data_IF_506000325192
#
_entry.id   IF_506000325192
#
_cell.length_a   1.000
_cell.length_b   1.000
_cell.length_c   1.000
_cell.angle_alpha   90.00
_cell.angle_beta   90.00
_cell.angle_gamma   90.00
#
_symmetry.space_group_name_H-M   'P 1'
#
loop_
_entity.id
_entity.type
_entity.pdbx_description
1 polymer ?
#
# COMPACT_ATOMS: atom_id res chain seq x y z
N UNK A 1 -48.90 28.06 -56.22
CA UNK A 1 -47.88 29.46 -56.69
C UNK A 1 -46.75 29.37 -56.23
N UNK A 2 -45.58 29.90 -56.91
CA UNK A 2 -45.19 29.58 -58.15
C UNK A 2 -43.29 30.50 -57.99
N UNK A 3 -42.27 29.93 -58.38
CA UNK A 3 -41.00 29.78 -58.78
C UNK A 3 -40.20 28.68 -58.47
N UNK A 4 -39.45 27.78 -59.63
CA UNK A 4 -38.47 27.73 -60.97
C UNK A 4 -37.31 28.63 -60.21
N UNK A 5 -36.21 28.19 -60.81
CA UNK A 5 -35.65 26.84 -61.02
C UNK A 5 -34.30 26.58 -61.39
N UNK A 6 -33.83 25.42 -61.53
CA UNK A 6 -34.08 23.65 -62.24
C UNK A 6 -32.90 23.86 -63.24
N UNK A 7 -32.46 22.59 -62.95
CA UNK A 7 -31.77 21.76 -64.23
C UNK A 7 -30.16 21.72 -64.40
N UNK A 8 -29.32 20.80 -64.44
CA UNK A 8 -29.48 19.32 -64.96
C UNK A 8 -28.92 18.64 -64.96
N UNK A 9 -28.89 17.21 -64.61
CA UNK A 9 -29.42 16.11 -65.65
C UNK A 9 -28.48 15.45 -66.69
N UNK A 10 -29.01 13.96 -67.09
CA UNK A 10 -28.41 13.26 -67.84
C UNK A 10 -27.11 12.16 -67.24
N UNK A 11 -27.21 10.78 -67.27
CA UNK A 11 -27.88 9.70 -68.51
C UNK A 11 -27.77 8.79 -67.06
N UNK A 12 -28.82 7.50 -66.92
CA UNK A 12 -29.48 6.89 -68.74
C UNK A 12 -28.96 5.85 -68.38
N UNK A 13 -29.98 4.45 -67.99
CA UNK A 13 -30.86 3.73 -68.47
C UNK A 13 -30.50 2.16 -68.89
N UNK A 14 -31.03 1.18 -68.83
CA UNK A 14 -32.89 0.90 -68.64
C UNK A 14 -33.35 -0.30 -68.19
N UNK A 15 -34.52 -0.22 -67.85
CA UNK A 15 -35.09 -1.21 -66.83
C UNK A 15 -35.52 -2.64 -67.85
N UNK A 16 -36.56 -3.48 -67.56
CA UNK A 16 -36.34 -4.79 -67.15
C UNK A 16 -37.05 -5.80 -67.54
N UNK A 17 -38.00 -7.02 -67.46
CA UNK A 17 -39.56 -7.80 -67.88
C UNK A 17 -38.26 -9.43 -68.76
N UNK A 18 -39.08 -10.36 -68.25
CA UNK A 18 -40.00 -10.82 -67.41
C UNK A 18 -40.17 -12.66 -68.26
N UNK A 19 -41.06 -13.02 -67.32
CA UNK A 19 -41.48 -15.02 -67.24
C UNK A 19 -40.59 -15.74 -67.29
N UNK A 20 -41.78 -16.41 -66.15
CA UNK A 20 -42.45 -17.56 -66.69
C UNK A 20 -42.18 -18.77 -67.84
N UNK A 21 -41.96 -19.64 -67.19
CA UNK A 21 -42.92 -20.94 -66.19
C UNK A 21 -42.64 -21.92 -66.43
N UNK A 22 -42.92 -23.07 -65.42
CA UNK A 22 -43.48 -24.19 -66.19
C UNK A 22 -42.70 -25.83 -65.12
N UNK A 23 -43.84 -26.59 -64.60
CA UNK A 23 -43.66 -27.82 -63.90
C UNK A 23 -43.12 -28.34 -63.14
N UNK A 24 -43.93 -28.94 -62.28
CA UNK A 24 -43.71 -29.74 -61.22
C UNK A 24 -43.16 -31.80 -61.59
N UNK A 25 -43.11 -32.25 -60.62
CA UNK A 25 -42.75 -32.43 -59.41
C UNK A 25 -41.49 -33.59 -59.21
N UNK A 26 -41.86 -34.54 -57.92
CA UNK A 26 -40.81 -35.17 -57.51
C UNK A 26 -40.58 -36.56 -57.63
N UNK A 27 -39.57 -37.14 -56.69
CA UNK A 27 -39.63 -38.80 -56.73
C UNK A 27 -38.46 -39.62 -55.52
N UNK A 28 -38.69 -40.11 -55.33
CA UNK A 28 -37.44 -40.93 -54.00
C UNK A 28 -36.73 -41.92 -54.50
N UNK A 29 -35.52 -42.21 -53.95
CA UNK A 29 -34.65 -43.57 -54.36
C UNK A 29 -34.54 -44.12 -52.81
N UNK A 30 -34.86 -45.31 -52.69
CA UNK A 30 -34.28 -45.77 -51.71
C UNK A 30 -32.62 -46.44 -51.87
N UNK A 31 -32.57 -46.80 -50.89
CA UNK A 31 -30.77 -46.92 -50.34
C UNK A 31 -30.53 -47.85 -50.84
N UNK A 32 -28.74 -48.57 -50.66
CA UNK A 32 -28.40 -49.86 -50.73
C UNK A 32 -26.53 -49.35 -49.90
N UNK A 33 -26.58 -50.66 -48.82
CA UNK A 33 -25.40 -50.89 -48.10
C UNK A 33 -24.32 -51.01 -49.05
N UNK A 34 -22.90 -50.27 -48.34
CA UNK A 34 -21.83 -51.29 -48.96
C UNK A 34 -20.93 -51.07 -47.35
N UNK A 35 -20.38 -52.10 -46.84
CA UNK A 35 -19.53 -52.06 -46.10
C UNK A 35 -18.06 -51.09 -46.42
N UNK A 36 -17.35 -50.43 -45.19
CA UNK A 36 -16.14 -49.94 -45.31
C UNK A 36 -15.57 -49.72 -44.15
N UNK A 37 -14.50 -50.97 -43.72
CA UNK A 37 -14.05 -50.79 -42.32
C UNK A 37 -13.27 -49.11 -42.41
N UNK A 38 -13.26 -48.18 -41.40
CA UNK A 38 -11.74 -47.51 -40.99
C UNK A 38 -11.93 -47.72 -39.37
N UNK A 39 -10.31 -47.59 -39.25
CA UNK A 39 -9.65 -48.03 -38.18
C UNK A 39 -10.07 -46.53 -36.91
N UNK A 40 -10.10 -47.65 -35.59
CA UNK A 40 -9.78 -46.60 -34.26
C UNK A 40 -8.02 -46.05 -34.54
N UNK A 41 -7.83 -44.77 -34.95
CA UNK A 41 -6.26 -44.31 -34.13
C UNK A 41 -7.13 -42.74 -33.81
N UNK A 42 -7.02 -41.57 -32.44
CA UNK A 42 -5.49 -41.88 -31.80
C UNK A 42 -5.07 -40.95 -32.11
N UNK A 43 -6.24 -39.64 -31.78
CA UNK A 43 -5.34 -38.12 -31.76
C UNK A 43 -5.47 -37.79 -30.57
N UNK A 44 -4.01 -37.35 -30.00
CA UNK A 44 -2.70 -37.69 -30.83
C UNK A 44 -2.15 -35.61 -30.69
N UNK A 45 -1.07 -35.97 -29.38
CA UNK A 45 -0.46 -34.84 -28.89
C UNK A 45 0.18 -33.70 -30.00
N UNK A 46 -0.44 -32.43 -30.16
CA UNK A 46 0.18 -31.50 -30.83
C UNK A 46 1.33 -31.15 -30.09
N UNK A 47 2.56 -31.76 -30.81
CA UNK A 47 3.55 -31.62 -30.79
C UNK A 47 4.44 -29.80 -31.19
N UNK A 48 4.01 -28.84 -30.27
CA UNK A 48 4.67 -27.12 -30.45
C UNK A 48 5.88 -27.48 -31.47
N UNK A 49 5.99 -26.66 -32.70
CA UNK A 49 7.31 -27.06 -33.49
C UNK A 49 8.19 -25.97 -33.03
N UNK A 50 9.38 -27.00 -32.36
CA UNK A 50 10.48 -26.33 -32.24
C UNK A 50 11.57 -25.60 -33.11
N UNK A 51 10.89 -24.79 -34.09
CA UNK A 51 11.58 -24.36 -34.60
C UNK A 51 11.63 -22.82 -35.26
N UNK A 52 11.98 -21.86 -34.24
CA UNK A 52 11.66 -20.41 -34.23
C UNK A 52 13.79 -20.05 -34.69
N UNK A 53 14.44 -19.30 -35.35
CA UNK A 53 15.37 -18.94 -35.87
C UNK A 53 15.85 -18.29 -34.56
N UNK A 54 16.79 -18.71 -34.10
CA UNK A 54 17.43 -18.15 -32.48
C UNK A 54 18.09 -16.40 -33.07
N UNK A 55 17.35 -16.03 -32.37
CA UNK A 55 17.46 -14.64 -31.73
C UNK A 55 19.30 -14.36 -31.47
N UNK A 56 20.16 -14.77 -31.84
CA UNK A 56 21.43 -15.05 -31.24
C UNK A 56 21.77 -13.94 -30.00
N UNK A 57 21.41 -12.52 -30.06
CA UNK A 57 21.42 -11.66 -29.09
C UNK A 57 20.56 -11.68 -28.32
N UNK A 58 19.53 -12.02 -28.21
CA UNK A 58 18.53 -12.71 -26.91
C UNK A 58 19.15 -13.60 -26.34
N UNK A 59 19.13 -14.53 -26.77
CA UNK A 59 19.99 -15.53 -26.32
C UNK A 59 21.63 -15.34 -25.36
N UNK A 60 21.82 -14.44 -25.95
CA UNK A 60 23.35 -13.91 -25.27
C UNK A 60 22.89 -12.86 -23.95
N UNK A 61 21.88 -12.30 -24.27
CA UNK A 61 21.44 -11.16 -22.91
C UNK A 61 20.77 -12.37 -21.84
N UNK A 62 20.13 -12.97 -21.94
CA UNK A 62 19.56 -13.76 -20.86
C UNK A 62 20.63 -14.85 -20.02
N UNK A 63 22.02 -15.42 -20.90
CA UNK A 63 23.41 -16.13 -20.15
C UNK A 63 23.68 -14.79 -19.57
N UNK A 64 23.84 -13.60 -19.99
CA UNK A 64 24.70 -12.68 -19.14
C UNK A 64 24.10 -11.74 -18.01
N UNK A 65 22.67 -12.20 -18.36
CA UNK A 65 21.54 -11.49 -17.24
C UNK A 65 21.71 -12.85 -16.08
N UNK A 66 21.79 -14.37 -16.34
CA UNK A 66 21.85 -14.87 -15.47
C UNK A 66 23.07 -15.07 -14.87
N UNK A 67 24.27 -14.97 -15.39
CA UNK A 67 25.52 -14.73 -14.88
C UNK A 67 25.78 -13.64 -14.11
N UNK A 68 25.24 -12.38 -14.42
CA UNK A 68 25.35 -11.09 -13.57
C UNK A 68 24.48 -11.63 -11.82
N UNK A 69 23.32 -12.02 -12.14
CA UNK A 69 22.62 -12.42 -10.93
C UNK A 69 23.30 -13.57 -10.14
N UNK A 70 23.82 -14.14 -10.31
CA UNK A 70 24.97 -15.36 -10.03
C UNK A 70 26.19 -14.97 -9.56
N UNK A 71 26.81 -13.70 -10.16
CA UNK A 71 28.07 -13.33 -9.24
C UNK A 71 27.24 -12.20 -8.75
N UNK A 72 26.28 -11.67 -8.73
CA UNK A 72 25.86 -10.23 -7.20
C UNK A 72 25.34 -11.32 -5.93
N UNK A 73 24.70 -12.40 -5.84
CA UNK A 73 24.42 -12.99 -5.25
C UNK A 73 25.76 -13.82 -4.44
N UNK A 74 26.74 -14.61 -5.68
CA UNK A 74 28.00 -15.60 -4.87
C UNK A 74 28.90 -14.28 -4.35
N UNK A 75 28.56 -12.82 -4.91
CA UNK A 75 29.82 -11.58 -4.45
C UNK A 75 29.12 -11.93 -2.64
N UNK A 76 28.03 -11.42 -2.60
CA UNK A 76 27.58 -11.09 -0.94
C UNK A 76 27.82 -12.51 0.03
N UNK A 77 27.76 -13.81 -1.09
CA UNK A 77 28.06 -15.16 -0.20
C UNK A 77 29.64 -14.99 0.02
N UNK A 78 30.29 -14.65 -0.49
CA UNK A 78 32.30 -14.65 -0.51
C UNK A 78 32.39 -13.71 0.30
N UNK A 79 31.96 -12.56 0.83
CA UNK A 79 32.23 -11.90 1.50
C UNK A 79 31.30 -12.02 2.95
N UNK A 80 30.40 -12.57 3.14
CA UNK A 80 30.17 -12.53 4.30
C UNK A 80 30.61 -14.59 4.62
N UNK A 81 31.70 -14.80 4.08
CA UNK A 81 32.52 -15.69 4.45
C UNK A 81 33.52 -15.50 5.73
N UNK A 82 33.09 -15.64 6.29
CA UNK A 82 34.42 -15.06 7.25
C UNK A 82 35.50 -16.14 7.46
N UNK A 83 36.54 -15.28 7.88
CA UNK A 83 37.92 -15.78 8.24
C UNK A 83 37.48 -16.57 9.57
N UNK A 84 37.73 -17.80 9.62
CA UNK A 84 37.13 -18.82 10.30
C UNK A 84 37.08 -20.23 9.70
N UNK A 85 36.43 -21.45 10.95
CA UNK A 85 36.34 -22.65 10.36
C UNK A 85 35.62 -23.14 9.21
N UNK A 86 34.33 -22.35 9.51
CA UNK A 86 32.93 -22.46 8.89
C UNK A 86 32.60 -22.11 7.46
N UNK A 87 33.72 -22.73 7.12
CA UNK A 87 33.63 -22.73 5.34
C UNK A 87 32.61 -22.92 4.85
N UNK A 88 31.41 -21.76 4.39
CA UNK A 88 30.65 -21.99 3.70
C UNK A 88 30.78 -22.46 1.80
N UNK A 89 30.21 -23.49 1.52
CA UNK A 89 30.55 -24.65 0.71
C UNK A 89 30.77 -23.69 -0.94
N UNK A 90 29.76 -22.91 -0.79
CA UNK A 90 29.11 -22.02 -2.13
C UNK A 90 30.31 -20.81 -2.23
N UNK A 91 30.58 -20.44 -3.02
CA UNK A 91 31.23 -19.16 -3.38
C UNK A 91 30.55 -18.69 -5.01
N UNK A 92 31.56 -17.08 -5.38
CA UNK A 92 30.69 -17.08 -6.36
C UNK A 92 31.06 -17.32 -7.62
N UNK A 93 32.07 -17.90 -7.84
CA UNK A 93 31.78 -19.11 -8.91
C UNK A 93 31.10 -20.26 -9.00
N UNK A 94 30.81 -21.07 -7.95
CA UNK A 94 29.73 -21.94 -7.45
C UNK A 94 28.29 -21.36 -8.12
N UNK A 95 27.90 -20.01 -7.33
CA UNK A 95 26.49 -19.19 -7.68
C UNK A 95 26.83 -18.47 -8.98
N UNK A 96 27.59 -18.49 -9.94
CA UNK A 96 27.76 -18.23 -11.16
C UNK A 96 27.37 -18.89 -12.21
N UNK A 97 28.21 -20.07 -11.85
CA UNK A 97 27.65 -21.95 -12.43
C UNK A 97 26.39 -22.14 -12.58
N UNK A 98 25.85 -22.32 -11.33
CA UNK A 98 24.40 -22.36 -10.72
C UNK A 98 23.82 -21.97 -11.77
N UNK A 99 23.28 -20.01 -11.91
CA UNK A 99 22.71 -19.70 -12.42
C UNK A 99 22.79 -19.83 -13.87
N UNK A 100 23.82 -20.01 -14.22
CA UNK A 100 24.05 -20.70 -16.15
C UNK A 100 23.59 -21.87 -16.21
N UNK A 101 23.53 -22.35 -15.21
CA UNK A 101 23.15 -24.22 -15.27
C UNK A 101 21.89 -23.90 -15.73
N UNK A 102 20.99 -22.89 -14.70
CA UNK A 102 19.36 -22.81 -14.79
C UNK A 102 19.03 -22.39 -15.95
N UNK A 103 19.81 -21.30 -16.46
CA UNK A 103 19.85 -20.78 -17.85
C UNK A 103 19.48 -22.50 -19.01
N UNK A 104 20.98 -22.44 -18.88
CA UNK A 104 20.82 -23.69 -19.82
C UNK A 104 19.72 -25.03 -20.28
N UNK A 105 19.32 -25.25 -18.58
CA UNK A 105 18.51 -26.43 -18.63
C UNK A 105 16.50 -25.92 -19.15
N UNK A 106 16.75 -24.49 -19.25
CA UNK A 106 15.57 -24.43 -19.51
C UNK A 106 15.42 -24.11 -20.79
N UNK A 107 16.83 -23.41 -21.74
CA UNK A 107 16.79 -23.68 -22.62
C UNK A 107 16.61 -24.78 -24.06
N UNK A 108 17.52 -25.77 -23.18
CA UNK A 108 18.10 -26.88 -23.41
C UNK A 108 16.52 -28.11 -23.87
N UNK A 109 16.22 -28.12 -22.66
CA UNK A 109 15.12 -29.58 -21.96
C UNK A 109 13.76 -28.90 -21.37
N UNK A 110 13.97 -27.37 -21.31
CA UNK A 110 12.92 -27.09 -20.43
C UNK A 110 12.61 -27.25 -19.29
N UNK A 111 11.25 -27.17 -18.51
CA UNK A 111 10.76 -27.46 -17.15
C UNK A 111 11.50 -29.16 -16.68
N UNK A 112 11.46 -29.34 -17.84
CA UNK A 112 11.71 -30.91 -17.19
C UNK A 112 13.25 -31.37 -17.01
N UNK A 113 13.89 -30.95 -17.43
CA UNK A 113 15.60 -31.61 -17.36
C UNK A 113 15.99 -29.88 -16.23
N UNK A 114 14.76 -28.63 -15.88
CA UNK A 114 15.41 -28.22 -15.05
C UNK A 114 14.90 -28.69 -13.93
N UNK A 115 13.80 -29.40 -13.88
CA UNK A 115 13.35 -30.36 -12.69
C UNK A 115 14.17 -31.13 -12.08
N UNK A 116 14.75 -32.47 -12.82
CA UNK A 116 15.72 -32.87 -12.71
C UNK A 116 17.58 -32.62 -12.38
N UNK A 117 17.62 -31.48 -12.57
CA UNK A 117 18.57 -30.33 -12.08
C UNK A 117 18.35 -29.84 -10.98
N UNK A 118 17.66 -29.59 -10.39
CA UNK A 118 16.85 -28.92 -9.00
C UNK A 118 16.88 -30.13 -8.02
N UNK A 119 16.51 -31.10 -8.97
CA UNK A 119 16.65 -32.18 -7.77
C UNK A 119 18.06 -32.86 -7.48
N UNK A 120 19.13 -32.84 -8.72
CA UNK A 120 20.85 -32.75 -8.39
C UNK A 120 21.37 -32.19 -7.35
N UNK A 121 21.06 -30.47 -7.70
CA UNK A 121 21.63 -29.70 -7.15
C UNK A 121 20.77 -29.62 -5.60
N UNK A 122 19.94 -30.24 -4.99
CA UNK A 122 19.22 -30.46 -3.71
C UNK A 122 20.09 -31.64 -3.22
N UNK A 123 20.26 -32.80 -3.48
CA UNK A 123 20.88 -34.11 -3.78
C UNK A 123 22.57 -33.71 -2.85
N UNK A 124 22.97 -32.60 -3.97
CA UNK A 124 24.30 -32.16 -3.49
C UNK A 124 24.40 -31.24 -2.46
N UNK A 125 23.40 -30.67 -2.41
CA UNK A 125 22.77 -29.96 -1.27
C UNK A 125 23.23 -30.78 0.19
N UNK A 126 21.84 -31.75 0.44
CA UNK A 126 21.59 -32.70 1.16
C UNK A 126 23.35 -33.02 1.41
N UNK A 127 23.67 -33.83 0.65
CA UNK A 127 25.31 -34.66 1.08
C UNK A 127 26.12 -34.02 1.94
N UNK A 128 26.18 -32.93 1.43
CA UNK A 128 27.04 -31.77 1.84
C UNK A 128 26.80 -31.28 3.37
N UNK A 129 25.64 -31.61 3.30
CA UNK A 129 25.01 -30.82 5.04
C UNK A 129 24.91 -31.81 5.32
N UNK A 130 24.71 -33.02 5.41
CA UNK A 130 25.25 -34.66 6.06
C UNK A 130 26.47 -34.71 6.45
N UNK A 131 27.42 -34.23 6.12
CA UNK A 131 28.93 -34.36 6.31
C UNK A 131 29.18 -33.03 7.20
N UNK A 132 28.48 -32.07 6.77
CA UNK A 132 28.64 -30.96 7.70
C UNK A 132 27.86 -30.68 9.19
N UNK A 133 27.24 -32.23 9.73
CA UNK A 133 26.56 -31.86 11.01
C UNK A 133 27.61 -31.38 12.30
N UNK A 134 28.84 -31.23 12.44
CA UNK A 134 29.63 -30.57 13.20
C UNK A 134 29.74 -29.15 13.57
N UNK A 135 29.32 -28.72 12.32
CA UNK A 135 29.40 -27.04 12.04
C UNK A 135 28.24 -26.78 11.22
N UNK A 136 27.11 -26.25 12.19
CA UNK A 136 25.84 -25.86 12.03
C UNK A 136 25.93 -24.86 10.77
N UNK A 137 25.54 -25.55 9.16
CA UNK A 137 25.57 -24.93 8.40
C UNK A 137 24.16 -24.39 7.88
N UNK A 138 24.44 -22.75 8.21
CA UNK A 138 22.90 -22.01 7.72
C UNK A 138 22.07 -22.27 6.56
N UNK A 139 21.22 -22.92 6.89
CA UNK A 139 20.33 -23.87 5.54
C UNK A 139 19.97 -22.39 4.55
N UNK A 140 20.07 -21.25 4.95
CA UNK A 140 19.97 -19.77 4.12
C UNK A 140 21.24 -20.11 2.88
N UNK A 141 22.35 -20.64 2.84
CA UNK A 141 23.02 -20.71 1.97
C UNK A 141 22.80 -21.87 0.69
N UNK A 142 22.05 -23.11 1.02
CA UNK A 142 21.41 -24.19 -0.05
C UNK A 142 20.14 -23.94 -0.03
N UNK A 143 19.24 -22.88 0.33
CA UNK A 143 18.16 -22.30 -0.34
C UNK A 143 18.59 -21.64 -1.09
N UNK A 144 19.66 -20.40 -0.80
CA UNK A 144 20.18 -19.38 -1.74
C UNK A 144 20.36 -19.86 -3.23
N UNK A 145 21.49 -21.46 -2.95
CA UNK A 145 21.77 -22.02 -4.24
C UNK A 145 20.67 -22.28 -5.38
N UNK A 146 20.01 -22.93 -4.45
CA UNK A 146 18.29 -23.70 -5.51
C UNK A 146 17.30 -22.43 -5.92
N UNK A 147 17.41 -21.07 -5.09
CA UNK A 147 17.29 -19.93 -6.00
C UNK A 147 17.60 -19.46 -6.82
N UNK A 148 19.10 -19.54 -7.15
CA UNK A 148 19.77 -19.01 -8.07
C UNK A 148 19.57 -19.87 -9.31
N UNK A 149 20.03 -21.26 -8.71
CA UNK A 149 18.98 -21.76 -10.62
C UNK A 149 17.64 -21.81 -10.83
N UNK A 150 16.91 -21.47 -10.36
CA UNK A 150 15.64 -21.30 -10.58
C UNK A 150 15.28 -19.56 -11.38
N UNK A 151 16.16 -18.64 -10.68
CA UNK A 151 16.10 -17.47 -11.33
C UNK A 151 17.32 -17.10 -12.58
N UNK A 152 18.18 -18.28 -12.48
CA UNK A 152 18.86 -18.32 -14.02
C UNK A 152 17.71 -19.13 -15.17
N UNK A 153 16.94 -19.89 -14.73
CA UNK A 153 15.82 -20.57 -15.80
C UNK A 153 15.14 -19.39 -16.13
N UNK A 154 14.25 -18.31 -14.67
CA UNK A 154 14.00 -17.09 -15.17
C UNK A 154 13.95 -16.01 -16.49
N UNK A 155 15.51 -16.17 -16.72
CA UNK A 155 16.42 -15.23 -17.64
C UNK A 155 15.55 -15.65 -19.15
N UNK A 156 15.60 -17.03 -19.09
CA UNK A 156 15.26 -17.35 -20.63
C UNK A 156 13.43 -16.94 -20.84
N UNK A 157 12.85 -16.69 -20.12
CA UNK A 157 11.76 -16.60 -20.16
C UNK A 157 10.78 -15.20 -19.78
N UNK A 158 11.42 -14.25 -18.68
CA UNK A 158 11.54 -12.91 -18.16
C UNK A 158 12.88 -12.38 -17.19
N UNK A 159 13.63 -12.32 -18.13
CA UNK A 159 14.93 -11.49 -17.55
C UNK A 159 14.75 -10.99 -16.92
N UNK A 160 13.41 -9.39 -17.14
CA UNK A 160 13.54 -8.18 -15.86
C UNK A 160 12.89 -8.55 -14.99
N UNK A 161 11.72 -9.57 -14.59
CA UNK A 161 11.56 -10.31 -13.23
C UNK A 161 12.42 -11.08 -12.68
N UNK A 162 13.26 -11.77 -13.37
CA UNK A 162 15.17 -12.57 -12.71
C UNK A 162 15.65 -11.42 -12.25
N UNK A 163 15.91 -10.18 -12.82
CA UNK A 163 16.71 -9.12 -12.30
C UNK A 163 16.32 -8.89 -11.18
N UNK A 164 14.81 -8.31 -11.29
CA UNK A 164 14.46 -7.52 -10.26
C UNK A 164 13.93 -8.55 -8.70
N UNK A 165 13.72 -10.14 -9.18
CA UNK A 165 13.85 -10.48 -7.98
C UNK A 165 15.74 -11.32 -7.40
N UNK A 166 16.45 -11.13 -8.40
CA UNK A 166 17.59 -11.47 -8.04
C UNK A 166 18.31 -10.56 -7.35
N UNK A 167 17.94 -8.89 -7.69
CA UNK A 167 18.38 -7.97 -6.47
C UNK A 167 17.60 -7.93 -5.28
N UNK A 168 16.64 -8.75 -5.69
CA UNK A 168 15.70 -8.44 -3.89
C UNK A 168 16.08 -9.58 -2.67
N UNK A 169 17.14 -10.61 -3.76
CA UNK A 169 17.28 -11.76 -2.90
C UNK A 169 18.85 -11.46 -2.72
N UNK A 170 20.05 -10.61 -3.24
CA UNK A 170 20.70 -10.68 -3.02
C UNK A 170 20.86 -9.27 -1.94
N UNK A 171 20.33 -8.59 -2.34
CA UNK A 171 19.59 -7.30 -0.80
C UNK A 171 19.40 -8.07 0.19
N UNK A 172 18.20 -8.55 0.56
CA UNK A 172 18.38 -9.79 1.67
C UNK A 172 18.96 -10.46 2.40
N UNK A 173 19.87 -11.43 1.54
CA UNK A 173 21.19 -11.64 1.72
C UNK A 173 22.23 -10.84 2.91
N UNK A 174 22.58 -9.89 1.82
CA UNK A 174 23.25 -8.41 2.47
C UNK A 174 22.91 -7.68 3.78
N UNK A 175 21.64 -7.61 3.70
CA UNK A 175 20.93 -6.79 4.98
C UNK A 175 20.99 -7.73 5.99
N UNK A 176 20.97 -9.27 5.90
CA UNK A 176 20.39 -10.34 7.05
C UNK A 176 21.15 -9.91 8.31
N UNK A 177 22.23 -9.51 8.66
CA UNK A 177 22.67 -9.23 10.00
C UNK A 177 22.34 -7.83 10.77
N UNK A 178 21.87 -6.83 9.89
CA UNK A 178 21.19 -5.58 10.36
C UNK A 178 19.69 -5.88 10.19
N UNK A 179 19.12 -6.48 9.32
CA UNK A 179 17.43 -6.55 9.86
C UNK A 179 17.33 -7.70 11.11
N UNK A 180 18.51 -8.91 11.33
CA UNK A 180 18.29 -9.67 12.49
C UNK A 180 18.77 -8.71 13.89
N UNK A 181 19.79 -8.06 13.97
CA UNK A 181 20.12 -7.12 14.79
C UNK A 181 19.09 -6.03 15.27
N UNK A 182 18.39 -5.30 13.45
CA UNK A 182 17.45 -4.70 14.14
C UNK A 182 15.71 -5.25 14.88
N UNK A 183 15.49 -6.74 14.04
CA UNK A 183 14.42 -7.45 14.83
C UNK A 183 14.57 -7.88 16.41
N UNK A 184 15.88 -8.01 16.89
CA UNK A 184 16.11 -8.61 18.25
C UNK A 184 17.10 -7.60 19.10
N UNK A 185 16.90 -6.52 18.35
CA UNK A 185 17.39 -4.94 19.50
C UNK A 185 16.68 -4.01 19.25
N UNK A 186 16.48 -3.64 18.47
CA UNK A 186 15.23 -2.72 18.31
C UNK A 186 13.59 -3.15 18.07
N UNK A 187 12.92 -4.02 18.16
CA UNK A 187 11.66 -3.74 18.49
C UNK A 187 11.43 -4.83 19.73
N UNK A 188 10.61 -4.41 20.35
CA UNK A 188 9.95 -5.38 21.56
C UNK A 188 8.96 -6.05 20.75
N UNK A 189 9.22 -7.18 22.03
CA UNK A 189 7.96 -8.50 21.56
C UNK A 189 6.23 -7.74 20.80
N UNK A 190 6.24 -6.37 21.45
CA UNK A 190 4.91 -6.32 21.54
C UNK A 190 4.82 -5.73 19.88
N UNK A 191 5.98 -4.49 19.87
CA UNK A 191 6.15 -3.77 18.18
C UNK A 191 6.44 -5.08 17.17
N UNK A 192 6.85 -6.24 18.00
CA UNK A 192 7.34 -7.16 16.78
C UNK A 192 5.87 -8.03 16.20
N UNK A 193 5.32 -8.02 16.97
CA UNK A 193 3.45 -8.96 17.31
C UNK A 193 3.14 -7.86 15.94
N UNK A 194 2.77 -6.66 16.61
CA UNK A 194 1.44 -5.66 15.79
C UNK A 194 2.37 -5.56 14.75
N UNK A 195 3.92 -5.29 14.13
CA UNK A 195 3.88 -4.94 13.42
C UNK A 195 3.89 -6.02 12.42
N UNK A 196 3.66 -7.62 12.70
CA UNK A 196 3.51 -8.88 12.21
C UNK A 196 2.18 -8.45 11.20
N UNK A 197 1.37 -8.24 12.57
CA UNK A 197 -0.25 -8.13 11.96
C UNK A 197 -0.31 -6.77 10.85
N UNK A 198 0.45 -6.10 10.94
CA UNK A 198 0.50 -4.48 9.64
C UNK A 198 0.84 -5.60 8.36
N UNK A 199 1.86 -6.21 8.47
CA UNK A 199 2.27 -7.06 7.37
C UNK A 199 1.50 -7.66 6.80
N UNK A 200 0.39 -8.74 7.86
CA UNK A 200 -0.83 -9.52 7.59
C UNK A 200 -1.89 -8.64 6.95
N UNK A 201 -2.03 -7.51 7.41
CA UNK A 201 -3.24 -6.92 6.99
C UNK A 201 -2.82 -6.29 5.91
N UNK A 202 -1.77 -5.91 5.06
CA UNK A 202 -0.99 -5.18 3.69
C UNK A 202 -0.49 -6.34 2.81
N UNK A 203 -0.23 -7.44 3.16
CA UNK A 203 0.26 -8.26 1.99
C UNK A 203 -0.78 -9.74 1.83
N UNK A 204 -1.57 -10.18 3.08
CA UNK A 204 -2.81 -10.68 2.52
C UNK A 204 -4.18 -10.59 2.94
N UNK A 205 -4.45 -9.83 4.19
CA UNK A 205 -6.11 -9.24 3.75
C UNK A 205 -6.30 -8.57 3.02
N UNK A 206 -5.42 -7.19 2.42
CA UNK A 206 -5.59 -6.49 1.74
C UNK A 206 -5.68 -6.49 0.21
N UNK A 207 -5.14 -7.68 -0.56
CA UNK A 207 -4.71 -7.80 -1.98
C UNK A 207 -6.04 -9.23 -1.87
N UNK A 208 -6.40 -9.58 -0.54
CA UNK A 208 -7.73 -10.75 -0.89
C UNK A 208 -8.84 -9.73 -0.64
N UNK A 209 -8.99 -8.71 -0.32
CA UNK A 209 -10.23 -7.86 0.12
C UNK A 209 -11.13 -7.82 -1.46
N UNK A 210 -12.35 -7.91 -1.51
CA UNK A 210 -13.11 -7.17 -2.74
C UNK A 210 -13.47 -6.10 -2.85
N UNK A 211 -12.70 -5.76 -4.21
CA UNK A 211 -13.23 -4.58 -4.58
C UNK A 211 -14.46 -3.95 -4.84
N UNK A 212 -15.09 -4.46 -4.22
CA UNK A 212 -17.15 -4.17 -4.48
C UNK A 212 -17.53 -2.83 -3.75
N UNK A 213 -18.61 -2.45 -3.41
CA UNK A 213 -19.06 -2.19 -2.59
C UNK A 213 -20.37 -2.98 -1.96
N UNK A 214 -20.67 -3.20 -0.77
CA UNK A 214 -21.59 -4.49 -0.22
C UNK A 214 -21.96 -3.60 1.04
N UNK A 215 -23.25 -4.33 1.15
CA UNK A 215 -24.55 -4.04 1.91
C UNK A 215 -25.73 -3.19 1.67
N UNK A 216 -26.51 -3.17 2.39
CA UNK A 216 -27.51 -1.96 2.11
C UNK A 216 -27.02 -0.56 1.69
N UNK A 217 -27.64 -0.13 0.82
CA UNK A 217 -27.19 1.61 0.42
C UNK A 217 -25.80 1.52 -0.36
N UNK A 218 -25.14 0.25 -0.67
CA UNK A 218 -23.62 -0.03 -1.51
C UNK A 218 -22.90 1.14 -0.63
N UNK A 219 -22.90 1.44 0.16
CA UNK A 219 -21.98 2.48 0.91
C UNK A 219 -20.62 1.99 1.40
N UNK A 220 -20.42 0.82 1.85
CA UNK A 220 -19.08 -0.09 2.47
C UNK A 220 -18.24 -0.30 1.23
N UNK A 221 -17.06 -0.21 1.25
CA UNK A 221 -16.20 -1.26 0.16
C UNK A 221 -15.39 -1.35 1.18
N UNK A 222 -15.07 -3.07 1.33
CA UNK A 222 -14.03 -3.17 1.92
C UNK A 222 -12.66 -2.91 2.04
N UNK A 223 -12.42 -3.26 0.34
CA UNK A 223 -10.95 -2.71 0.09
C UNK A 223 -10.52 -1.13 0.27
N UNK A 224 -11.39 -0.58 0.83
CA UNK A 224 -10.85 1.08 0.46
C UNK A 224 -10.73 1.04 2.14
N UNK A 225 -12.16 0.31 2.62
CA UNK A 225 -11.60 0.30 4.88
C UNK A 225 -9.77 -0.47 5.11
N UNK A 226 -9.83 -1.30 4.38
CA UNK A 226 -8.47 -2.21 4.46
C UNK A 226 -7.48 -1.20 4.20
N UNK A 227 -7.21 -0.89 2.89
CA UNK A 227 -6.29 0.22 2.34
C UNK A 227 -6.20 1.26 3.81
N UNK A 228 -7.42 2.03 3.57
CA UNK A 228 -6.90 3.42 4.83
C UNK A 228 -6.76 2.73 6.26
N UNK A 229 -7.19 1.39 6.79
CA UNK A 229 -6.55 0.76 8.30
C UNK A 229 -4.90 0.81 7.91
N UNK A 230 -4.35 0.02 6.94
CA UNK A 230 -3.00 -0.20 6.40
C UNK A 230 -2.64 1.11 6.51
N UNK A 231 -3.02 1.98 5.53
CA UNK A 231 -2.30 3.48 5.62
C UNK A 231 -1.82 3.98 6.69
N UNK A 232 -3.46 4.15 8.01
CA UNK A 232 -3.25 4.80 9.24
C UNK A 232 -2.37 3.96 10.07
N UNK A 233 -1.96 2.78 10.04
CA UNK A 233 -1.06 1.90 10.81
C UNK A 233 0.10 2.23 10.36
N UNK A 234 0.47 2.35 8.77
CA UNK A 234 1.59 2.24 8.16
C UNK A 234 2.33 3.60 8.89
N UNK A 235 1.40 4.88 8.90
CA UNK A 235 1.98 6.16 9.21
C UNK A 235 2.02 6.44 10.97
N UNK A 236 1.61 5.99 11.48
CA UNK A 236 1.68 5.78 12.93
C UNK A 236 2.96 4.65 13.22
N UNK A 237 2.99 3.68 12.30
CA UNK A 237 4.35 3.24 12.51
C UNK A 237 5.77 4.00 12.47
N UNK A 238 5.37 4.63 11.49
CA UNK A 238 6.55 5.58 10.48
C UNK A 238 7.00 6.67 11.70
N UNK A 239 5.78 7.36 12.33
CA UNK A 239 5.73 8.52 13.67
C UNK A 239 6.57 7.82 14.87
N UNK A 240 6.24 6.66 14.98
CA UNK A 240 6.93 5.70 16.26
C UNK A 240 8.73 5.72 15.96
N UNK A 241 8.84 4.98 14.69
CA UNK A 241 10.05 5.00 14.36
C UNK A 241 10.57 6.19 14.78
N UNK A 242 10.08 7.57 13.90
CA UNK A 242 10.68 8.59 14.47
C UNK A 242 10.88 8.98 15.39
N UNK A 243 9.53 8.95 16.61
CA UNK A 243 9.78 9.55 17.79
C UNK A 243 11.23 8.55 18.53
N UNK A 244 11.00 7.27 18.19
CA UNK A 244 12.20 6.15 18.80
C UNK A 244 13.83 6.87 18.11
N UNK A 245 14.02 6.90 17.17
CA UNK A 245 15.51 7.26 16.42
C UNK A 245 15.45 9.06 16.68
N UNK A 246 14.66 9.89 16.55
CA UNK A 246 14.74 11.55 16.78
C UNK A 246 14.96 11.85 18.30
N UNK A 247 13.74 11.33 18.79
CA UNK A 247 13.84 11.55 20.02
C UNK A 247 14.74 11.94 21.55
N UNK A 248 16.10 11.21 20.89
CA UNK A 248 17.26 11.17 21.78
C UNK A 248 18.02 12.78 21.42
N UNK A 249 17.85 13.68 20.36
CA UNK A 249 18.40 14.59 19.95
C UNK A 249 17.71 15.72 19.75
N UNK A 250 16.21 15.92 19.35
CA UNK A 250 15.74 16.75 19.04
C UNK A 250 14.12 17.35 19.67
N UNK A 251 14.07 17.16 20.93
CA UNK A 251 13.02 18.07 22.03
C UNK A 251 11.64 17.55 21.60
N UNK A 252 11.10 18.52 22.35
CA UNK A 252 9.74 18.11 22.81
C UNK A 252 8.61 18.11 21.23
N UNK A 253 8.84 19.08 20.41
CA UNK A 253 7.98 19.73 18.90
C UNK A 253 8.51 18.17 18.17
N UNK A 254 9.32 17.87 18.03
CA UNK A 254 9.53 17.39 16.74
C UNK A 254 8.92 15.52 17.06
N UNK A 255 9.56 14.95 18.17
CA UNK A 255 8.79 14.38 19.13
C UNK A 255 7.58 14.10 19.20
N UNK A 256 6.62 15.82 18.86
CA UNK A 256 4.85 15.69 19.03
C UNK A 256 4.35 15.58 18.03
N UNK A 257 5.64 16.10 17.04
CA UNK A 257 4.91 15.87 15.13
C UNK A 257 4.63 13.90 15.06
N UNK A 258 5.74 13.77 15.37
CA UNK A 258 6.12 11.94 15.18
C UNK A 258 5.17 11.63 15.96
N UNK A 259 4.69 11.46 17.19
CA UNK A 259 3.76 10.73 17.81
C UNK A 259 2.50 11.39 17.78
N UNK A 260 2.12 12.40 16.98
CA UNK A 260 0.75 13.02 16.46
C UNK A 260 0.45 12.01 15.43
N UNK A 261 0.96 11.52 14.76
CA UNK A 261 1.26 10.20 13.26
C UNK A 261 0.68 9.02 14.40
N UNK A 262 1.16 8.76 15.49
CA UNK A 262 0.26 7.71 16.32
C UNK A 262 -1.05 8.07 16.64
N UNK A 263 -1.00 8.68 17.43
CA UNK A 263 -1.98 9.86 17.91
C UNK A 263 -2.02 11.42 18.39
N UNK A 264 -2.49 12.29 17.99
CA UNK A 264 -2.33 13.23 18.10
C UNK A 264 -3.18 13.88 20.02
N UNK A 265 -4.25 13.14 19.73
CA UNK A 265 -5.17 12.99 21.19
C UNK A 265 -4.39 12.48 22.39
N UNK A 266 -3.63 11.63 21.66
CA UNK A 266 -2.68 11.02 22.92
C UNK A 266 -1.55 12.07 23.31
N UNK A 267 -1.01 12.63 21.82
CA UNK A 267 0.44 13.14 22.14
C UNK A 267 -0.19 14.68 22.82
N UNK A 268 -1.47 15.52 22.59
CA UNK A 268 -1.77 16.34 23.26
C UNK A 268 -1.97 15.87 24.81
N UNK A 269 -2.83 14.63 25.73
CA UNK A 269 -2.62 14.32 26.92
C UNK A 269 -1.67 13.89 27.52
N UNK A 270 -0.17 13.77 26.71
CA UNK A 270 1.04 13.32 27.52
C UNK A 270 1.49 14.95 27.44
N UNK A 271 1.69 15.82 26.28
CA UNK A 271 2.25 16.95 26.55
C UNK A 271 1.64 17.67 28.24
N UNK A 272 -0.11 17.52 27.77
CA UNK A 272 -0.66 18.15 29.44
C UNK A 272 -0.35 17.78 30.72
N UNK A 273 0.09 16.13 30.45
CA UNK A 273 0.28 15.62 31.42
C UNK A 273 2.19 15.96 32.21
N UNK A 274 2.76 16.27 31.24
CA UNK A 274 4.33 16.71 31.58
C UNK A 274 3.97 18.17 31.78
N UNK A 275 2.93 18.92 30.66
CA UNK A 275 3.20 20.51 31.59
C UNK A 275 2.37 20.96 32.89
N UNK A 276 1.81 19.91 33.51
CA UNK A 276 1.56 20.15 35.04
C UNK A 276 2.70 20.20 35.80
N UNK A 277 3.19 18.68 35.50
CA UNK A 277 4.10 18.82 36.11
C UNK A 277 5.67 19.50 35.98
N UNK A 278 5.49 19.81 34.90
CA UNK A 278 6.75 21.00 34.75
C UNK A 278 6.31 22.63 33.96
N UNK A 279 6.02 23.43 35.48
CA UNK A 279 5.11 24.50 34.97
C UNK A 279 6.11 25.69 34.53
N UNK A 280 7.45 25.35 34.07
CA UNK A 280 7.84 26.33 33.75
C UNK A 280 7.81 25.99 32.18
N UNK A 281 7.90 24.93 31.46
CA UNK A 281 8.13 24.22 30.37
C UNK A 281 6.60 24.78 29.37
N UNK A 282 5.37 25.16 30.02
CA UNK A 282 4.32 24.63 29.41
C UNK A 282 4.26 25.55 27.77
N UNK A 283 4.45 26.91 27.59
CA UNK A 283 5.04 27.22 26.37
C UNK A 283 5.25 26.23 25.11
N UNK A 284 6.26 25.44 25.67
CA UNK A 284 6.58 24.98 24.97
C UNK A 284 6.00 23.12 24.50
N UNK A 285 5.79 23.17 25.67
CA UNK A 285 4.78 22.14 25.32
C UNK A 285 3.37 21.58 24.61
N UNK A 286 2.90 23.42 25.09
CA UNK A 286 1.53 23.71 24.17
C UNK A 286 1.93 23.58 22.58
N UNK A 287 3.03 24.35 22.39
CA UNK A 287 3.85 24.06 20.80
C UNK A 287 4.08 22.62 20.10
N UNK A 288 4.52 21.95 21.45
CA UNK A 288 4.58 20.84 20.48
C UNK A 288 3.01 20.22 20.56
N UNK A 289 2.53 20.29 21.36
CA UNK A 289 0.95 20.00 21.49
C UNK A 289 -0.12 19.97 20.34
N UNK A 290 0.30 21.65 19.59
CA UNK A 290 0.06 21.66 18.75
C UNK A 290 0.19 21.28 17.24
N UNK A 291 1.75 21.30 17.23
CA UNK A 291 2.44 20.93 15.96
C UNK A 291 1.89 19.35 15.97
N UNK A 292 1.76 18.30 16.93
CA UNK A 292 0.83 16.85 16.90
C UNK A 292 -0.05 17.46 16.17
N UNK A 293 -0.98 18.15 15.57
CA UNK A 293 -1.98 18.68 14.68
C UNK A 293 -1.41 18.43 12.79
N UNK A 294 -0.29 18.87 12.81
CA UNK A 294 0.45 18.53 12.01
C UNK A 294 0.26 17.43 11.34
N UNK A 295 0.55 16.25 11.79
CA UNK A 295 0.29 14.61 11.68
C UNK A 295 -1.32 14.88 11.17
N UNK A 296 -2.51 15.18 12.35
CA UNK A 296 -3.79 15.32 11.49
C UNK A 296 -4.06 15.60 10.23
N UNK A 297 -3.62 16.78 10.09
CA UNK A 297 -3.67 17.57 8.45
C UNK A 297 -2.98 16.20 7.82
N UNK A 298 -2.22 16.21 7.83
CA UNK A 298 -1.19 15.42 6.69
C UNK A 298 -1.68 14.24 6.30
N UNK A 299 -2.57 13.66 7.94
CA UNK A 299 -3.07 12.01 7.33
C UNK A 299 -4.87 12.62 6.89
N UNK A 300 -5.19 13.13 7.37
CA UNK A 300 -7.06 13.69 6.44
C UNK A 300 -6.33 14.01 4.64
N UNK A 301 -5.49 14.58 4.35
CA UNK A 301 -5.05 14.71 2.96
C UNK A 301 -4.21 13.18 2.54
N UNK A 302 -3.76 12.55 2.74
CA UNK A 302 -3.34 11.18 2.76
C UNK A 302 -4.79 10.48 2.58
N UNK A 303 -5.66 10.11 3.29
CA UNK A 303 -6.80 9.71 3.17
C UNK A 303 -7.32 10.11 2.06
N UNK A 304 -7.59 11.42 1.89
CA UNK A 304 -8.63 11.77 0.85
C UNK A 304 -7.37 11.52 -0.84
N UNK A 305 -6.28 11.83 -1.03
CA UNK A 305 -5.64 11.04 -1.94
C UNK A 305 -5.66 10.00 -2.55
N UNK A 306 -5.64 9.00 -1.16
CA UNK A 306 -5.80 7.41 -1.22
C UNK A 306 -7.37 6.97 -1.59
N UNK A 307 -8.39 7.66 -1.48
CA UNK A 307 -9.33 7.56 -1.60
C UNK A 307 -9.62 7.85 -3.22
N UNK A 308 -9.43 9.01 -3.59
CA UNK A 308 -9.71 9.99 -5.15
C UNK A 308 -8.52 11.40 -4.85
N UNK A 309 -7.61 11.02 -5.92
CA UNK A 309 -6.97 12.42 -6.16
C UNK A 309 -7.83 13.73 -6.18
N UNK A 310 -9.02 13.81 -6.67
CA UNK A 310 -9.87 14.73 -7.26
C UNK A 310 -10.68 15.66 -5.24
N UNK A 311 -10.45 14.61 -4.60
CA UNK A 311 -11.08 14.88 -3.28
C UNK A 311 -9.93 15.59 -2.74
N UNK A 312 -9.12 16.27 -3.13
CA UNK A 312 -7.65 16.78 -2.56
C UNK A 312 -8.47 18.22 -3.15
N UNK A 313 -8.90 18.47 -4.29
CA UNK A 313 -9.22 19.86 -4.65
C UNK A 313 -9.84 20.49 -4.28
N UNK A 314 -10.98 20.08 -3.91
CA UNK A 314 -11.87 21.17 -2.75
C UNK A 314 -11.39 21.48 -1.15
N UNK A 315 -10.06 20.56 -0.92
CA UNK A 315 -9.30 20.19 0.47
C UNK A 315 -8.29 20.81 0.65
N UNK A 316 -7.87 21.22 -0.34
CA UNK A 316 -5.94 21.95 -0.67
C UNK A 316 -6.24 23.39 -0.15
N UNK A 317 -6.89 24.25 -0.24
CA UNK A 317 -6.67 25.18 0.46
C UNK A 317 -7.66 25.04 2.29
N UNK A 318 -8.11 24.46 2.31
CA UNK A 318 -8.20 24.46 3.67
C UNK A 318 -7.11 23.87 4.73
N UNK A 319 -6.63 22.35 4.03
CA UNK A 319 -5.65 21.60 4.79
C UNK A 319 -4.37 22.66 4.58
N UNK A 320 -3.62 23.52 3.83
CA UNK A 320 -2.73 24.39 3.46
C UNK A 320 -3.10 25.88 4.83
N UNK A 321 -4.35 26.19 4.57
CA UNK A 321 -4.89 27.09 5.96
C UNK A 321 -4.74 26.49 7.20
N UNK A 322 -4.81 25.16 7.33
CA UNK A 322 -4.74 24.86 8.35
C UNK A 322 -3.28 24.75 9.34
N UNK A 323 -2.24 23.85 8.38
CA UNK A 323 -0.77 23.54 8.21
C UNK A 323 -0.50 25.07 8.80
N UNK A 324 -0.58 26.00 7.78
CA UNK A 324 0.09 27.56 8.14
C UNK A 324 -0.26 27.95 9.36
N UNK A 325 -1.17 27.92 9.61
CA UNK A 325 -2.06 28.84 10.88
C UNK A 325 -1.38 27.77 11.88
N UNK A 326 -1.08 26.79 12.06
CA UNK A 326 -0.59 25.72 13.19
C UNK A 326 1.01 25.97 13.44
N UNK A 327 1.79 25.80 11.82
CA UNK A 327 3.02 26.31 12.35
C UNK A 327 3.46 27.54 12.31
N UNK A 328 2.38 28.48 12.19
CA UNK A 328 2.81 29.83 12.14
C UNK A 328 2.70 30.61 13.85
N UNK A 329 1.85 29.92 14.07
CA UNK A 329 1.21 29.98 15.96
C UNK A 329 2.03 29.12 17.28
N UNK A 330 2.77 27.73 16.55
CA UNK A 330 3.23 26.66 17.15
C UNK A 330 5.12 27.40 17.26
N UNK A 331 5.15 28.35 15.93
CA UNK A 331 6.46 28.91 15.96
C UNK A 331 6.45 30.41 16.96
N UNK A 332 5.40 31.41 16.63
CA UNK A 332 5.25 31.89 17.84
C UNK A 332 5.42 31.62 19.31
N UNK A 333 4.53 30.58 19.44
CA UNK A 333 4.86 30.13 21.27
C UNK A 333 6.49 30.06 21.76
N UNK A 334 7.07 29.78 20.38
CA UNK A 334 8.95 29.08 20.60
C UNK A 334 9.83 30.28 20.35
N UNK A 335 9.07 31.32 20.09
CA UNK A 335 10.14 33.20 19.79
C UNK A 335 11.13 33.12 21.03
N UNK A 336 10.14 33.36 22.46
CA UNK A 336 10.87 33.11 23.48
C UNK A 336 11.91 32.18 23.70
N UNK A 337 12.94 32.19 24.23
CA UNK A 337 13.84 30.99 24.14
C UNK A 337 13.37 29.94 25.36
N UNK A 338 13.83 28.69 24.59
CA UNK A 338 13.13 27.46 25.38
C UNK A 338 14.45 27.94 26.77
N UNK A 339 13.29 27.53 27.96
CA UNK A 339 14.24 26.79 29.19
C UNK A 339 14.64 25.98 29.38
N UNK A 340 16.25 26.27 30.00
CA UNK A 340 17.61 25.22 30.18
C UNK A 340 17.05 23.92 30.49
N UNK A 341 16.65 23.02 29.44
CA UNK A 341 16.14 21.97 29.86
C UNK A 341 15.11 21.08 29.41
N UNK A 342 14.03 21.60 28.60
CA UNK A 342 13.11 21.04 27.82
C UNK A 342 13.80 19.88 27.28
N UNK A 343 13.86 18.67 26.99
CA UNK A 343 14.99 17.78 25.99
C UNK A 343 14.59 16.29 26.14
N UNK A 344 13.44 16.11 27.23
CA UNK A 344 13.03 14.31 27.47
C UNK A 344 12.07 13.86 26.74
N UNK A 345 12.73 12.99 26.12
CA UNK A 345 12.17 11.73 24.87
C UNK A 345 10.80 11.57 25.26
N UNK A 346 9.96 11.94 24.44
CA UNK A 346 8.16 11.17 24.58
C UNK A 346 8.23 10.24 24.56
N UNK A 347 7.91 9.58 25.90
CA UNK A 347 7.93 7.92 25.86
C UNK A 347 5.73 7.88 25.62
N UNK A 348 5.83 7.36 24.29
CA UNK A 348 4.36 7.37 23.83
C UNK A 348 4.09 5.44 24.01
N UNK A 349 2.77 5.53 23.95
CA UNK A 349 2.59 3.32 23.95
C UNK A 349 2.93 3.80 22.80
N UNK A 350 3.07 1.78 22.60
CA UNK A 350 3.37 1.52 21.77
C UNK A 350 2.35 1.65 20.31
N UNK A 351 3.26 2.50 19.17
CA UNK A 351 2.20 2.36 17.91
C UNK A 351 1.48 1.87 17.41
N UNK A 352 2.08 0.39 17.07
CA UNK A 352 1.68 -0.72 16.49
C UNK A 352 0.42 -1.18 17.57
N UNK A 353 -0.94 -0.94 17.54
CA UNK A 353 -1.70 -1.85 18.68
C UNK A 353 -3.25 -2.61 17.64
N UNK A 354 -2.73 -3.86 17.49
CA UNK A 354 -4.18 -4.61 17.04
C UNK A 354 -5.81 -4.03 17.63
N UNK A 355 -5.21 -4.13 18.89
CA UNK A 355 -6.89 -3.06 19.92
C UNK A 355 -7.21 -1.66 19.21
N UNK A 356 -6.52 -0.96 18.48
CA UNK A 356 -6.44 0.15 18.10
C UNK A 356 -6.57 0.38 16.78
N UNK A 357 -6.22 -0.53 15.54
CA UNK A 357 -6.71 -1.07 14.66
C UNK A 357 -8.10 -2.16 14.26
N UNK A 358 -8.16 -2.65 15.01
CA UNK A 358 -9.28 -3.24 15.32
C UNK A 358 -10.89 -2.19 15.57
N UNK A 359 -10.57 -1.38 16.68
CA UNK A 359 -11.47 -0.54 16.93
C UNK A 359 -11.37 0.57 15.30
N UNK A 360 -10.79 1.29 15.48
CA UNK A 360 -11.01 1.97 13.78
C UNK A 360 -11.43 1.34 13.29
N UNK A 361 -11.36 0.20 12.15
CA UNK A 361 -12.17 -0.22 11.28
C UNK A 361 -13.46 -0.21 11.73
N UNK A 362 -13.87 -1.10 12.94
CA UNK A 362 -15.13 -0.99 13.34
C UNK A 362 -15.59 0.18 13.43
N UNK A 363 -14.90 0.99 13.94
CA UNK A 363 -15.57 2.70 14.39
C UNK A 363 -16.04 3.16 12.75
N UNK A 364 -14.74 3.26 11.81
CA UNK A 364 -15.08 3.88 10.02
C UNK A 364 -16.20 2.63 9.51
N UNK A 365 -16.48 1.53 9.76
CA UNK A 365 -17.50 0.51 9.06
C UNK A 365 -18.93 1.35 9.98
N UNK A 366 -18.90 1.13 10.91
CA UNK A 366 -19.99 1.76 11.68
C UNK A 366 -20.59 3.11 11.46
N UNK A 367 -19.38 4.29 11.28
CA UNK A 367 -19.53 5.52 10.93
C UNK A 367 -20.09 5.42 9.36
N UNK A 368 -19.78 4.40 8.61
CA UNK A 368 -19.76 4.53 7.30
C UNK A 368 -21.26 4.30 6.44
N UNK A 369 -21.69 3.44 7.64
CA UNK A 369 -22.90 2.69 7.46
C UNK A 369 -24.14 3.57 8.49
N UNK A 370 -23.86 4.57 9.08
CA UNK A 370 -24.50 5.31 9.83
C UNK A 370 -24.86 6.36 8.72
N UNK A 371 -23.51 6.96 8.19
CA UNK A 371 -23.27 7.99 7.39
C UNK A 371 -24.53 8.05 6.35
N UNK A 372 -24.40 7.01 5.26
CA UNK A 372 -25.55 6.34 4.28
C UNK A 372 -26.89 6.11 4.99
N UNK A 373 -26.93 5.34 6.07
CA UNK A 373 -28.12 5.37 6.44
C UNK A 373 -28.58 6.65 6.61
N UNK A 374 -28.28 7.78 7.42
CA UNK A 374 -28.95 8.94 7.49
C UNK A 374 -28.32 9.60 6.31
N UNK A 375 -27.87 9.67 5.43
CA UNK A 375 -28.18 10.21 4.23
C UNK A 375 -29.76 10.07 3.69
N UNK A 376 -29.64 8.63 3.37
CA UNK A 376 -30.91 7.92 2.46
C UNK A 376 -32.37 8.66 3.16
N UNK A 377 -31.99 9.04 4.58
CA UNK A 377 -33.62 9.40 5.30
C UNK A 377 -33.78 10.90 5.65
N UNK A 378 -32.59 11.67 6.06
CA UNK A 378 -32.14 12.78 6.02
C UNK A 378 -31.30 14.22 5.35
N UNK A 379 -30.77 13.22 3.77
CA UNK A 379 -30.22 14.02 3.48
C UNK A 379 -28.65 14.22 3.51
N UNK A 380 -27.65 15.52 3.29
CA UNK A 380 -26.50 16.15 3.32
C UNK A 380 -26.94 16.56 5.36
N UNK A 381 -27.91 16.81 5.84
CA UNK A 381 -27.96 16.87 6.98
C UNK A 381 -28.30 15.94 7.77
N UNK A 382 -28.29 14.66 7.27
CA UNK A 382 -28.17 13.64 8.52
C UNK A 382 -26.72 12.81 8.18
N UNK A 383 -25.54 13.73 7.45
CA UNK A 383 -24.61 13.45 6.95
C UNK A 383 -23.59 14.00 7.90
N UNK A 384 -23.93 15.50 8.12
CA UNK A 384 -23.06 16.91 8.85
C UNK A 384 -23.54 15.90 10.38
N UNK A 385 -24.84 15.52 11.17
CA UNK A 385 -25.17 15.32 12.16
C UNK A 385 -23.91 13.78 12.43
N UNK A 386 -24.01 12.84 11.98
CA UNK A 386 -23.36 12.17 11.73
C UNK A 386 -21.52 11.92 12.00
N UNK A 387 -21.39 13.21 10.96
CA UNK A 387 -20.02 13.98 10.64
C UNK A 387 -19.69 14.70 12.34
N UNK A 388 -20.78 15.20 12.99
CA UNK A 388 -20.40 16.25 14.51
C UNK A 388 -20.16 14.93 15.23
N UNK A 389 -20.82 13.61 15.17
CA UNK A 389 -20.49 12.77 16.43
C UNK A 389 -19.48 11.99 16.02
N UNK A 390 -19.19 11.74 14.92
CA UNK A 390 -18.12 10.53 14.60
C UNK A 390 -16.93 10.88 14.86
N UNK A 391 -16.65 12.43 14.48
CA UNK A 391 -15.53 14.00 14.42
C UNK A 391 -15.44 13.90 15.88
N UNK A 392 -15.88 13.54 16.79
CA UNK A 392 -15.68 13.97 18.67
C UNK A 392 -15.24 12.30 18.89
N UNK A 393 -15.47 11.71 18.27
CA UNK A 393 -14.56 10.33 18.45
C UNK A 393 -13.07 10.42 18.01
N UNK A 394 -13.22 10.44 16.57
CA UNK A 394 -12.23 10.56 15.84
C UNK A 394 -12.52 10.97 14.42
N UNK A 395 -11.59 11.37 14.08
CA UNK A 395 -11.30 12.50 12.66
C UNK A 395 -11.29 11.23 11.68
N UNK A 396 -10.36 10.31 11.69
CA UNK A 396 -9.69 9.81 10.33
C UNK A 396 -10.95 9.04 10.21
N UNK A 397 -11.99 8.25 11.25
CA UNK A 397 -12.93 7.36 10.71
C UNK A 397 -14.06 7.93 10.05
N UNK A 398 -14.05 9.28 10.42
CA UNK A 398 -15.14 10.17 9.97
C UNK A 398 -14.47 10.75 8.81
N UNK A 399 -13.42 11.24 8.47
CA UNK A 399 -12.95 11.66 6.85
C UNK A 399 -12.89 10.81 5.41
N UNK A 400 -12.48 9.30 6.54
CA UNK A 400 -12.44 8.22 5.55
C UNK A 400 -13.75 7.91 5.28
N UNK A 401 -14.96 7.77 6.12
CA UNK A 401 -16.40 7.94 5.84
C UNK A 401 -17.14 8.30 4.88
N UNK A 402 -16.76 10.08 4.91
CA UNK A 402 -17.17 10.97 3.82
C UNK A 402 -16.30 10.88 2.89
N UNK A 403 -15.30 10.57 2.90
CA UNK A 403 -14.54 9.86 1.32
C UNK A 403 -15.14 8.59 0.63
N UNK A 404 -15.73 7.86 1.21
CA UNK A 404 -16.16 6.65 0.74
C UNK A 404 -17.67 6.57 0.12
N UNK A 405 -18.35 7.71 0.91
CA UNK A 405 -19.26 7.88 0.19
C UNK A 405 -19.39 9.00 -1.21
N UNK A 406 -18.26 10.05 -1.36
CA UNK A 406 -18.29 10.50 -2.33
C UNK A 406 -17.56 9.74 -3.10
N UNK A 407 -16.83 8.34 -3.20
CA UNK A 407 -16.26 7.91 -4.03
C UNK A 407 -17.64 6.90 -4.43
N UNK A 408 -18.98 6.24 -3.97
CA UNK A 408 -19.60 5.70 -4.27
C UNK A 408 -20.57 6.37 -4.82
N UNK A 409 -20.48 7.68 -5.43
CA UNK A 409 -21.57 9.05 -5.88
C UNK A 409 -22.35 9.24 -5.43
N UNK A 410 -22.22 8.58 -4.14
CA UNK A 410 -23.55 9.31 -2.93
C UNK A 410 -23.22 10.52 -2.47
N UNK A 411 -22.04 11.13 -2.16
CA UNK A 411 -22.12 12.88 -1.73
C UNK A 411 -21.32 13.01 -3.41
N UNK A 412 -22.04 14.69 -3.82
CA UNK A 412 -21.05 14.79 -5.23
C UNK A 412 -20.04 15.77 -4.67
N UNK A 413 -18.50 15.85 -5.16
CA UNK A 413 -17.43 16.19 -4.31
C UNK A 413 -17.12 17.75 -4.00
N UNK A 414 -17.81 18.56 -4.54
CA UNK A 414 -17.59 19.98 -3.87
C UNK A 414 -18.31 20.02 -2.76
N UNK A 415 -19.51 19.15 -2.58
CA UNK A 415 -20.64 19.20 -0.92
C UNK A 415 -19.70 18.42 0.11
N UNK A 416 -18.38 17.96 0.17
CA UNK A 416 -17.74 17.06 1.07
C UNK A 416 -17.08 18.39 1.71
N UNK A 417 -16.76 19.68 1.88
CA UNK A 417 -15.82 20.33 2.50
C UNK A 417 -16.65 20.47 4.07
N UNK A 418 -17.91 20.91 3.81
CA UNK A 418 -18.84 21.26 4.83
C UNK A 418 -18.81 20.17 6.07
N UNK A 419 -18.79 19.04 6.06
CA UNK A 419 -19.39 17.63 6.51
C UNK A 419 -18.05 17.48 7.26
N UNK A 420 -16.93 17.40 6.34
CA UNK A 420 -15.47 17.12 6.49
C UNK A 420 -14.94 18.48 7.49
N UNK A 421 -14.92 19.41 7.47
CA UNK A 421 -14.18 20.54 8.39
C UNK A 421 -15.39 20.34 9.71
N UNK A 422 -16.78 19.96 9.67
CA UNK A 422 -17.77 19.79 10.74
C UNK A 422 -17.01 18.46 11.54
N UNK A 423 -16.18 17.37 11.02
CA UNK A 423 -16.04 16.57 11.40
C UNK A 423 -14.72 17.00 12.29
N UNK A 424 -13.68 18.03 11.14
CA UNK A 424 -12.52 17.95 11.84
C UNK A 424 -12.54 19.15 13.08
N UNK A 425 -13.44 20.01 13.16
CA UNK A 425 -13.85 21.03 14.00
C UNK A 425 -14.60 20.05 15.13
N UNK A 426 -15.10 19.12 15.14
CA UNK A 426 -15.81 18.51 16.48
C UNK A 426 -14.39 17.73 16.71
N UNK A 427 -13.72 16.45 16.03
CA UNK A 427 -12.35 16.36 16.62
C UNK A 427 -11.52 17.60 17.41
N UNK A 428 -11.54 18.55 16.86
CA UNK A 428 -10.42 19.86 17.17
C UNK A 428 -11.23 19.86 18.94
N UNK A 429 -12.54 20.01 19.12
CA UNK A 429 -13.07 20.30 20.09
C UNK A 429 -13.12 19.21 21.27
N UNK A 430 -12.55 18.33 21.28
CA UNK A 430 -12.51 16.62 21.75
C UNK A 430 -10.89 17.03 22.38
N UNK A 431 -9.94 17.50 21.26
CA UNK A 431 -8.25 18.08 21.94
C UNK A 431 -8.79 18.92 22.90
N UNK A 432 -9.15 20.19 22.82
CA UNK A 432 -9.55 20.92 23.86
C UNK A 432 -9.39 20.59 24.93
N UNK A 433 -10.65 19.76 25.32
CA UNK A 433 -11.37 19.17 26.07
C UNK A 433 -10.17 18.33 26.91
N UNK A 434 -9.31 17.61 26.29
CA UNK A 434 -8.40 16.72 26.76
C UNK A 434 -6.83 17.84 27.33
N UNK A 435 -6.72 18.27 26.47
CA UNK A 435 -5.59 19.33 27.06
C UNK A 435 -6.07 20.43 28.17
N UNK A 436 -7.56 20.32 28.27
CA UNK A 436 -7.77 21.17 29.82
C UNK A 436 -7.95 19.96 30.69
N UNK A 437 -8.16 18.66 30.60
CA UNK A 437 -8.27 18.07 31.60
C UNK A 437 -6.45 17.36 32.00
N UNK A 438 -6.19 17.01 30.89
CA UNK A 438 -4.58 16.72 31.31
C UNK A 438 -3.63 17.94 31.47
N UNK A 439 -3.49 19.03 31.35
CA UNK A 439 -2.60 19.77 31.73
C UNK A 439 -3.23 21.44 32.22
N UNK A 440 -4.29 21.10 32.67
CA UNK A 440 -5.18 22.25 33.43
C UNK A 440 -5.35 23.55 32.64
N UNK A 441 -5.74 24.91 33.16
CA UNK A 441 -5.95 26.09 32.63
C UNK A 441 -5.00 26.35 31.67
N UNK A 442 -3.63 26.53 32.17
CA UNK A 442 -2.71 27.38 31.76
C UNK A 442 -1.89 26.54 30.56
N UNK A 443 -1.86 25.68 29.74
CA UNK A 443 -1.54 24.39 29.18
C UNK A 443 -2.89 24.77 28.12
N UNK A 444 -4.14 24.74 28.49
CA UNK A 444 -5.05 24.78 27.60
C UNK A 444 -5.39 26.49 27.05
N UNK A 445 -4.71 27.44 27.63
CA UNK A 445 -4.94 28.68 27.62
C UNK A 445 -3.60 28.96 26.15
N UNK A 446 -2.89 27.74 25.94
CA UNK A 446 -1.97 27.69 24.64
C UNK A 446 -2.58 27.04 23.84
N UNK A 447 -3.27 26.14 24.03
CA UNK A 447 -3.88 25.17 23.05
C UNK A 447 -4.80 25.33 22.15
N UNK A 448 -5.89 26.16 23.01
CA UNK A 448 -7.31 26.64 22.38
C UNK A 448 -7.02 27.33 21.47
N UNK A 449 -6.77 28.34 21.84
CA UNK A 449 -6.49 30.06 20.99
C UNK A 449 -5.78 28.95 19.60
N UNK A 450 -4.91 27.91 19.63
CA UNK A 450 -4.63 27.53 18.51
C UNK A 450 -5.34 26.75 17.64
N UNK A 451 -5.58 25.57 18.18
CA UNK A 451 -6.80 24.72 18.08
C UNK A 451 -8.17 25.71 16.82
N UNK A 452 -8.07 27.06 17.93
CA UNK A 452 -9.58 27.89 16.51
C UNK A 452 -8.78 28.47 15.81
N UNK A 453 -7.58 28.91 15.80
CA UNK A 453 -6.86 29.38 15.11
C UNK A 453 -6.89 28.85 13.38
N UNK A 454 -6.35 27.26 13.92
CA UNK A 454 -6.23 25.99 13.32
C UNK A 454 -7.88 26.32 12.16
N UNK A 455 -8.80 25.77 12.90
CA UNK A 455 -10.42 25.41 12.47
C UNK A 455 -10.79 26.45 12.17
N UNK A 456 -10.43 28.19 12.13
CA UNK A 456 -10.65 28.64 11.38
C UNK A 456 -10.73 29.07 10.35
N UNK A 457 -8.81 28.84 10.23
CA UNK A 457 -7.78 28.90 8.90
C UNK A 457 -8.60 28.03 7.85
N UNK A 458 -8.60 26.72 8.47
CA UNK A 458 -9.45 25.92 7.16
C UNK A 458 -10.54 26.04 6.87
N UNK A 459 -11.71 26.49 7.82
CA UNK A 459 -13.07 27.42 7.47
C UNK A 459 -12.95 28.24 6.54
N UNK A 460 -11.88 29.21 6.55
CA UNK A 460 -11.36 30.05 5.95
C UNK A 460 -10.93 29.50 3.97
N UNK A 461 -10.28 28.89 4.25
CA UNK A 461 -9.65 28.40 3.00
C UNK A 461 -11.16 27.46 2.23
N UNK A 462 -11.84 27.29 2.66
CA UNK A 462 -13.22 27.41 1.56
C UNK A 462 -13.76 28.19 1.02
N UNK A 463 -13.71 29.79 1.55
CA UNK A 463 -13.86 31.39 0.48
C UNK A 463 -12.94 31.41 -0.07
N UNK A 464 -11.52 31.08 -0.24
CA UNK A 464 -10.65 30.76 -1.28
C UNK A 464 -10.74 30.43 -2.72
N UNK A 465 -11.84 29.97 -2.61
CA UNK A 465 -12.22 28.53 -3.57
C UNK A 465 -12.80 29.12 -5.21
#
# INVERSE_FOLDING_TARGET
MRRISGRPARTGGDSPVNQRDASRPPQSGKGRARRGRRNHHGQGCEAQPYGAPMNTSLGLTGAAVALGIGLLIGLERERHKGRGDSRTCAGLRTFAITALLGYVAMQVGGSLLLGVMAICVALLVTVVYWRSLNSDPGVTSEVALLTVLLLGAMCGTAPELAIAIGVVVAGLLAYRQKLHHFARSQLSEAEMRDGLVLLIAALVVLPLAPDRYIGPYAAINLRTICTLTVLLMTVGAIGHIAVRTLGRRYGYVISAIASGFASSTVTIASMGHIAATEPDNVKVLGAAALFSNLATVTQVGLILGTVDIGLLRPMWWPLLGGATATALYGLCLMFPRPARGANQPIKVGGAFNLKLALIVTLAMTGITFLSSAMLDRFGEVGVMVTATLSGFADAHSSTASIASLAKSGQLPFDAIAGPMLIAISSNSLSKCLVAWISGGHRFAAYVIPGQILLTLAMWAGTWAQ
#
